data_IF_610962441563
#
_entry.id   IF_610962441563
#
_cell.length_a   1.000
_cell.length_b   1.000
_cell.length_c   1.000
_cell.angle_alpha   90.00
_cell.angle_beta   90.00
_cell.angle_gamma   90.00
#
_symmetry.space_group_name_H-M   'P 1'
#
loop_
_entity.id
_entity.type
_entity.pdbx_description
1 polymer ?
#
# COMPACT_ATOMS: atom_id res chain seq x y z
N UNK A 1 -4.14 -19.18 -21.52
CA UNK A 1 -2.97 -19.64 -20.82
C UNK A 1 -1.67 -19.67 -20.94
N UNK A 2 -0.87 -18.48 -21.95
CA UNK A 2 0.51 -18.59 -22.46
C UNK A 2 1.04 -18.74 -21.18
N UNK A 3 1.92 -19.98 -21.20
CA UNK A 3 3.33 -20.28 -20.09
C UNK A 3 3.79 -19.75 -20.46
N UNK A 4 4.43 -18.71 -20.05
CA UNK A 4 5.87 -18.12 -20.68
C UNK A 4 6.77 -18.88 -19.82
N UNK A 5 7.38 -19.83 -20.10
CA UNK A 5 8.63 -19.99 -19.49
C UNK A 5 9.75 -19.18 -19.44
N UNK A 6 10.10 -19.38 -18.23
CA UNK A 6 11.42 -18.53 -18.41
C UNK A 6 12.70 -18.89 -18.90
N UNK A 7 13.12 -17.84 -19.74
CA UNK A 7 14.13 -17.93 -21.03
C UNK A 7 15.46 -17.63 -20.58
N UNK A 8 15.16 -17.16 -19.40
CA UNK A 8 16.78 -17.33 -18.67
C UNK A 8 16.90 -17.68 -16.98
N UNK A 9 17.73 -17.52 -16.24
CA UNK A 9 17.75 -18.23 -15.44
C UNK A 9 18.60 -16.61 -14.43
N UNK A 10 19.47 -16.03 -15.09
CA UNK A 10 19.77 -15.62 -14.68
C UNK A 10 19.30 -13.99 -15.01
N UNK A 11 18.93 -12.39 -14.39
CA UNK A 11 18.71 -11.05 -15.06
C UNK A 11 19.15 -10.38 -13.82
N UNK A 12 20.48 -9.69 -15.54
CA UNK A 12 21.11 -8.37 -14.65
C UNK A 12 20.18 -7.27 -14.93
N UNK A 13 20.20 -6.23 -14.04
CA UNK A 13 19.41 -4.91 -14.29
C UNK A 13 20.88 -4.13 -14.24
N UNK A 14 20.85 -3.14 -15.67
CA UNK A 14 21.90 -2.25 -15.67
C UNK A 14 21.23 -0.58 -15.61
N UNK A 15 21.40 -0.10 -14.81
CA UNK A 15 20.68 0.91 -14.51
C UNK A 15 21.89 1.89 -15.58
N UNK A 16 20.52 2.44 -16.16
CA UNK A 16 21.20 3.72 -17.44
C UNK A 16 20.03 4.51 -17.25
N UNK A 17 20.50 6.07 -17.49
CA UNK A 17 19.72 7.32 -17.31
C UNK A 17 18.98 7.66 -18.72
N UNK A 18 17.60 7.84 -18.71
CA UNK A 18 16.80 7.85 -20.12
C UNK A 18 17.57 9.08 -20.99
N UNK A 19 17.82 10.12 -20.67
CA UNK A 19 18.53 10.68 -21.58
C UNK A 19 19.86 9.62 -22.49
N UNK A 20 20.84 9.18 -21.78
CA UNK A 20 21.96 8.58 -22.36
C UNK A 20 21.14 7.18 -22.95
N UNK A 21 20.00 6.45 -22.70
CA UNK A 21 19.32 5.60 -23.41
C UNK A 21 19.10 5.91 -24.81
N UNK A 22 18.09 7.14 -24.56
CA UNK A 22 17.91 8.02 -26.02
C UNK A 22 18.79 7.89 -26.91
N UNK A 23 20.34 8.44 -26.91
CA UNK A 23 21.48 8.76 -27.34
C UNK A 23 21.53 7.25 -27.88
N UNK A 24 22.22 6.68 -27.12
CA UNK A 24 22.66 5.28 -27.51
C UNK A 24 21.28 4.77 -28.92
N UNK A 25 19.97 4.72 -28.77
CA UNK A 25 18.90 4.17 -29.89
C UNK A 25 18.95 5.19 -30.83
N UNK A 26 19.66 6.89 -30.60
CA UNK A 26 19.83 7.05 -31.76
C UNK A 26 20.85 7.05 -32.57
N UNK A 27 22.06 6.80 -31.75
CA UNK A 27 23.31 6.09 -32.43
C UNK A 27 23.15 4.78 -32.97
N UNK A 28 22.10 4.12 -32.96
CA UNK A 28 21.82 2.75 -33.70
C UNK A 28 22.41 1.54 -32.89
N UNK A 29 23.36 1.79 -31.66
CA UNK A 29 23.53 0.84 -31.01
C UNK A 29 22.60 -0.52 -30.20
N UNK A 30 21.11 -0.12 -30.10
CA UNK A 30 20.39 -1.05 -29.89
C UNK A 30 19.36 -1.23 -30.93
N UNK A 31 19.19 -0.78 -31.65
CA UNK A 31 18.43 -0.90 -32.84
C UNK A 31 18.80 -0.63 -33.87
N UNK A 32 18.39 -1.18 -35.22
CA UNK A 32 18.43 -0.90 -36.28
C UNK A 32 17.70 0.26 -36.65
N UNK A 33 18.57 1.59 -37.59
CA UNK A 33 18.28 3.11 -37.78
C UNK A 33 16.66 3.25 -38.23
N UNK A 34 16.55 2.09 -38.74
CA UNK A 34 14.79 2.12 -39.12
C UNK A 34 14.07 1.44 -38.42
N UNK A 35 14.27 1.29 -37.53
CA UNK A 35 13.68 0.66 -36.32
C UNK A 35 13.12 1.70 -35.13
N UNK A 36 14.67 2.38 -34.73
CA UNK A 36 14.44 3.20 -33.71
C UNK A 36 14.21 4.58 -34.54
N UNK A 37 13.74 4.61 -35.57
CA UNK A 37 13.03 5.85 -36.04
C UNK A 37 11.71 6.12 -35.34
N UNK A 38 10.86 4.89 -35.65
CA UNK A 38 9.70 5.01 -35.54
C UNK A 38 9.66 4.66 -33.97
N UNK A 39 10.19 3.97 -33.47
CA UNK A 39 9.92 3.60 -31.77
C UNK A 39 10.37 5.32 -30.96
N UNK A 40 11.58 5.56 -31.85
CA UNK A 40 11.50 6.92 -30.67
C UNK A 40 10.35 7.98 -31.31
N UNK A 41 9.80 8.36 -32.14
CA UNK A 41 8.61 9.06 -32.43
C UNK A 41 7.31 8.88 -31.40
N UNK A 42 7.06 7.58 -30.50
CA UNK A 42 5.69 7.23 -29.97
C UNK A 42 5.96 6.36 -28.98
N UNK A 43 7.31 5.50 -28.81
CA UNK A 43 7.35 5.19 -27.31
C UNK A 43 8.32 5.27 -26.62
N UNK A 44 9.52 5.79 -27.36
CA UNK A 44 10.56 6.40 -26.35
C UNK A 44 10.86 7.79 -26.46
N UNK A 45 10.10 8.23 -25.66
CA UNK A 45 10.10 9.36 -25.13
C UNK A 45 10.70 9.47 -23.34
N UNK A 46 11.71 10.78 -23.21
CA UNK A 46 11.95 10.83 -21.48
C UNK A 46 11.02 10.40 -20.63
N UNK A 47 9.87 11.02 -20.84
CA UNK A 47 8.76 10.37 -19.76
C UNK A 47 8.72 8.72 -19.62
N UNK A 48 8.64 8.47 -20.77
CA UNK A 48 8.38 7.30 -21.00
C UNK A 48 9.40 6.20 -20.12
N UNK A 49 10.55 6.34 -20.53
CA UNK A 49 11.97 5.78 -20.23
C UNK A 49 11.67 5.73 -18.74
N UNK A 50 11.82 7.02 -18.09
CA UNK A 50 11.65 7.27 -16.86
C UNK A 50 10.53 6.51 -16.22
N UNK A 51 9.53 6.05 -16.43
CA UNK A 51 8.54 5.42 -15.79
C UNK A 51 8.64 3.80 -15.65
N UNK A 52 9.15 3.61 -17.20
CA UNK A 52 9.99 2.33 -17.72
C UNK A 52 11.30 1.58 -16.62
N UNK A 53 11.91 2.83 -16.62
CA UNK A 53 13.00 2.62 -14.98
C UNK A 53 12.47 1.97 -14.11
N UNK A 54 11.51 3.15 -13.61
CA UNK A 54 11.09 3.25 -12.36
C UNK A 54 10.48 2.05 -11.87
N UNK A 55 9.52 0.96 -13.22
CA UNK A 55 9.29 -0.04 -13.27
C UNK A 55 9.91 -1.34 -12.94
N UNK A 56 10.91 -1.17 -13.69
CA UNK A 56 12.48 -1.88 -13.84
C UNK A 56 12.53 -2.27 -12.61
N UNK A 57 13.39 -1.21 -11.66
CA UNK A 57 13.74 -0.89 -10.32
C UNK A 57 13.12 -1.49 -9.62
N UNK A 58 11.74 -1.58 -9.30
CA UNK A 58 10.82 -2.09 -8.52
C UNK A 58 10.29 -3.66 -8.92
N UNK A 59 10.42 -4.35 -9.86
CA UNK A 59 10.16 -5.33 -10.35
C UNK A 59 11.81 -6.28 -9.90
N UNK A 60 12.94 -5.74 -10.18
CA UNK A 60 13.87 -6.32 -9.40
C UNK A 60 13.80 -6.32 -8.25
N UNK A 61 13.95 -5.26 -7.33
CA UNK A 61 13.62 -5.32 -5.67
C UNK A 61 12.27 -6.15 -5.41
N UNK A 62 11.15 -6.42 -5.82
CA UNK A 62 10.20 -7.53 -6.10
C UNK A 62 10.73 -9.16 -6.06
N UNK A 63 11.75 -9.13 -6.74
CA UNK A 63 12.20 -10.47 -7.55
C UNK A 63 13.60 -10.52 -6.51
N UNK A 64 14.16 -9.84 -5.71
CA UNK A 64 15.10 -10.04 -5.13
C UNK A 64 14.51 -10.03 -3.42
N UNK A 65 12.97 -9.90 -2.90
CA UNK A 65 12.54 -9.65 -2.24
C UNK A 65 11.70 -11.38 -2.15
N UNK A 66 11.50 -11.52 -3.23
CA UNK A 66 10.81 -13.09 -3.76
C UNK A 66 11.82 -14.43 -3.14
N UNK A 67 12.92 -13.87 -3.68
CA UNK A 67 14.34 -14.85 -3.65
C UNK A 67 14.74 -15.17 -2.17
N UNK A 68 14.57 -14.00 -1.71
CA UNK A 68 15.12 -13.48 -0.32
C UNK A 68 14.07 -14.82 0.72
N UNK A 69 12.70 -15.14 0.45
CA UNK A 69 11.47 -15.60 1.07
C UNK A 69 11.59 -17.10 0.82
N UNK A 70 12.64 -17.59 0.16
CA UNK A 70 12.58 -18.61 -0.33
C UNK A 70 13.70 -19.86 -0.09
N UNK A 71 14.85 -18.66 0.46
CA UNK A 71 16.21 -19.31 1.11
C UNK A 71 16.13 -19.36 3.05
N UNK A 72 16.23 -20.41 3.47
CA UNK A 72 16.13 -20.67 4.67
C UNK A 72 17.09 -19.76 5.81
N UNK A 73 15.67 -18.77 6.35
CA UNK A 73 16.34 -17.40 7.50
C UNK A 73 15.83 -16.23 7.17
N UNK A 74 14.99 -16.22 7.83
CA UNK A 74 14.37 -14.47 8.34
C UNK A 74 13.96 -13.96 6.91
N UNK A 75 12.60 -14.35 6.97
CA UNK A 75 11.41 -13.70 6.30
C UNK A 75 12.14 -11.81 6.55
N UNK A 76 12.47 -11.45 5.71
CA UNK A 76 12.20 -10.12 5.14
C UNK A 76 11.18 -9.53 4.93
N UNK A 77 9.90 -9.69 5.91
CA UNK A 77 8.62 -8.60 6.00
C UNK A 77 9.02 -7.53 5.16
N UNK A 78 7.98 -7.06 4.17
CA UNK A 78 7.95 -5.81 3.82
C UNK A 78 8.01 -5.36 5.35
N UNK A 79 8.96 -4.22 5.66
CA UNK A 79 8.89 -3.42 6.82
C UNK A 79 7.20 -2.73 6.91
N UNK A 80 6.84 -2.63 5.82
CA UNK A 80 5.58 -2.20 5.89
C UNK A 80 4.27 -2.94 6.80
N UNK A 81 3.31 -1.77 7.67
CA UNK A 81 2.25 -2.60 8.42
C UNK A 81 1.15 -1.88 7.44
N UNK A 82 -0.20 -2.02 7.30
CA UNK A 82 -0.93 -0.97 6.93
C UNK A 82 -2.18 -0.98 8.08
N UNK A 83 -2.73 -0.45 8.80
CA UNK A 83 -3.81 -0.41 9.44
C UNK A 83 -4.81 0.59 8.89
N UNK A 84 -6.21 0.12 9.10
CA UNK A 84 -7.07 0.21 8.73
C UNK A 84 -8.22 0.70 9.45
N UNK A 85 -8.85 1.89 9.98
CA UNK A 85 -9.62 2.11 10.76
C UNK A 85 -11.20 1.78 10.67
N UNK A 86 -11.73 0.79 11.39
CA UNK A 86 -13.05 0.09 10.93
C UNK A 86 -14.37 1.42 11.38
N UNK A 87 -15.45 1.33 10.87
CA UNK A 87 -16.64 2.00 12.20
C UNK A 87 -17.92 1.32 10.97
N UNK A 88 -18.89 1.89 11.55
CA UNK A 88 -20.28 1.68 10.83
C UNK A 88 -20.44 2.78 9.67
N UNK A 89 -19.78 3.76 9.46
CA UNK A 89 -20.05 4.42 8.37
C UNK A 89 -19.97 4.19 6.83
N UNK A 90 -21.17 4.67 6.22
CA UNK A 90 -21.38 4.03 5.22
C UNK A 90 -20.38 4.26 4.00
N UNK A 91 -19.25 4.82 4.08
CA UNK A 91 -18.01 5.23 3.52
C UNK A 91 -17.00 4.31 3.61
N UNK A 92 -17.00 3.74 4.48
CA UNK A 92 -15.73 2.90 5.44
C UNK A 92 -15.23 1.92 4.28
N UNK A 93 -16.08 1.19 3.58
CA UNK A 93 -16.46 -0.26 2.78
C UNK A 93 -14.85 0.01 1.82
N UNK A 94 -15.13 1.35 1.46
CA UNK A 94 -14.45 1.98 0.12
C UNK A 94 -13.15 2.37 0.78
N UNK A 95 -12.88 2.70 2.38
CA UNK A 95 -11.67 3.09 3.05
C UNK A 95 -10.90 1.63 2.96
N UNK A 96 -11.86 0.70 3.81
CA UNK A 96 -11.24 -0.70 3.61
C UNK A 96 -10.35 -1.33 1.77
N UNK A 97 -11.49 -1.26 1.37
CA UNK A 97 -10.63 -2.00 -0.28
C UNK A 97 -9.62 -1.04 -0.92
N UNK A 98 -9.39 0.45 -0.55
CA UNK A 98 -8.43 1.41 -0.56
C UNK A 98 -7.42 0.72 0.11
N UNK A 99 -7.49 0.29 1.52
CA UNK A 99 -6.08 -0.23 2.13
C UNK A 99 -5.97 -1.68 1.73
N UNK A 100 -6.53 -2.20 1.12
CA UNK A 100 -6.76 -3.65 1.26
C UNK A 100 -5.45 -3.75 -0.27
N UNK A 101 -6.19 -3.07 -1.38
CA UNK A 101 -5.25 -2.50 -2.35
C UNK A 101 -3.75 -2.01 -2.44
N UNK A 102 -3.46 -1.14 -1.86
CA UNK A 102 -2.15 -0.53 -0.85
C UNK A 102 -1.69 -1.82 -0.23
N UNK A 103 -1.96 -2.24 0.83
CA UNK A 103 -1.60 -3.65 1.49
C UNK A 103 -0.97 -4.48 0.12
N UNK A 104 -2.26 -5.27 -0.60
CA UNK A 104 -1.29 -5.69 -1.67
C UNK A 104 0.22 -5.32 -2.90
N UNK A 105 -0.55 -4.10 -2.81
CA UNK A 105 0.50 -2.82 -3.62
C UNK A 105 2.02 -3.45 -3.17
N UNK A 106 1.94 -3.01 -1.46
CA UNK A 106 3.29 -2.78 -1.03
C UNK A 106 4.04 -4.20 -0.39
N UNK A 107 2.95 -5.46 -0.63
CA UNK A 107 2.98 -6.79 -0.03
C UNK A 107 3.23 -6.45 1.26
N UNK A 108 2.42 -5.56 1.98
CA UNK A 108 2.80 -5.67 3.56
C UNK A 108 1.29 -6.06 4.34
N UNK A 109 1.97 -6.57 5.93
CA UNK A 109 0.40 -6.71 6.75
C UNK A 109 -0.19 -5.78 6.64
N UNK A 110 -1.74 -6.01 6.63
CA UNK A 110 -2.60 -5.46 6.39
C UNK A 110 -3.58 -5.83 7.69
N UNK A 111 -4.03 -5.18 8.90
CA UNK A 111 -5.19 -5.04 10.20
C UNK A 111 -6.03 -3.90 9.93
N UNK A 112 -7.15 -4.31 10.35
CA UNK A 112 -8.03 -3.83 10.71
C UNK A 112 -8.73 -3.78 11.79
N UNK A 113 -8.52 -2.31 12.68
CA UNK A 113 -8.96 -2.14 13.75
C UNK A 113 -9.97 -1.46 14.05
N UNK A 114 -11.06 -2.15 15.19
CA UNK A 114 -12.38 -1.19 15.39
C UNK A 114 -12.00 -1.24 17.04
N UNK A 115 -12.12 -0.19 17.27
CA UNK A 115 -12.61 0.82 18.49
C UNK A 115 -13.71 0.52 19.37
N UNK A 116 -13.74 -0.04 20.06
CA UNK A 116 -14.76 -0.19 21.40
C UNK A 116 -15.51 1.17 22.06
N UNK A 117 -15.49 1.78 22.00
CA UNK A 117 -16.04 3.19 23.27
C UNK A 117 -17.20 2.62 23.93
N UNK A 118 -17.32 2.83 24.95
CA UNK A 118 -18.69 2.89 26.05
C UNK A 118 -19.81 3.23 25.30
N UNK A 119 -20.09 3.98 24.20
CA UNK A 119 -21.02 4.51 23.48
C UNK A 119 -21.45 3.45 22.23
N UNK A 120 -20.47 2.53 22.74
CA UNK A 120 -21.16 1.26 21.66
C UNK A 120 -22.18 0.72 21.70
N UNK A 121 -22.45 0.54 22.57
CA UNK A 121 -23.99 0.16 23.29
C UNK A 121 -25.37 1.06 22.87
N UNK A 122 -25.62 2.23 22.41
CA UNK A 122 -26.05 2.83 22.50
C UNK A 122 -26.29 3.18 20.39
N UNK A 123 -25.14 2.34 19.68
CA UNK A 123 -25.02 2.22 18.22
C UNK A 123 -26.36 2.45 17.54
N UNK A 124 -26.66 2.88 16.76
CA UNK A 124 -27.98 2.37 16.16
C UNK A 124 -27.84 0.77 15.33
N UNK A 125 -28.89 0.31 15.21
CA UNK A 125 -28.54 -1.01 14.51
C UNK A 125 -28.38 -1.10 12.94
N UNK A 126 -29.09 0.10 12.15
CA UNK A 126 -27.88 0.00 11.13
C UNK A 126 -26.29 0.33 10.72
N UNK A 127 -26.18 1.16 11.68
CA UNK A 127 -24.46 1.34 12.01
C UNK A 127 -24.23 0.08 12.55
N UNK A 128 -24.51 -0.48 13.26
CA UNK A 128 -24.38 -2.27 13.75
C UNK A 128 -24.12 -2.90 12.94
N UNK A 129 -24.94 -3.08 11.73
CA UNK A 129 -25.00 -3.77 10.67
C UNK A 129 -23.89 -3.51 9.86
N UNK A 130 -23.77 -2.29 9.23
CA UNK A 130 -22.69 -1.66 8.58
C UNK A 130 -21.08 -1.92 8.99
N UNK A 131 -20.97 -2.48 10.65
CA UNK A 131 -19.83 -2.52 10.76
C UNK A 131 -19.51 -4.02 11.14
N UNK A 132 -20.55 -4.70 10.94
CA UNK A 132 -20.82 -6.00 10.62
C UNK A 132 -20.43 -6.54 9.05
N UNK A 133 -20.40 -5.83 8.40
CA UNK A 133 -20.42 -6.14 6.88
C UNK A 133 -19.03 -5.35 6.92
N UNK A 134 -18.48 -4.07 7.11
CA UNK A 134 -17.18 -4.09 7.11
C UNK A 134 -16.44 -4.82 7.90
N UNK A 135 -16.27 -5.68 8.76
CA UNK A 135 -15.66 -6.52 9.25
C UNK A 135 -15.17 -7.70 8.70
N UNK A 136 -16.73 -7.88 8.10
CA UNK A 136 -16.36 -9.46 7.22
C UNK A 136 -15.67 -8.97 5.62
N UNK A 137 -16.06 -8.01 5.06
CA UNK A 137 -15.27 -7.40 4.07
C UNK A 137 -13.63 -7.27 4.24
N UNK A 138 -13.12 -6.98 5.63
CA UNK A 138 -11.86 -6.67 6.03
C UNK A 138 -11.70 -8.00 5.92
N UNK A 139 -11.95 -8.84 6.47
CA UNK A 139 -11.42 -10.48 6.85
C UNK A 139 -11.43 -10.98 4.60
N UNK A 140 -12.50 -10.92 4.54
CA UNK A 140 -12.17 -11.57 2.80
C UNK A 140 -11.27 -10.69 2.10
N UNK A 141 -10.66 -9.48 2.07
CA UNK A 141 -9.90 -9.04 1.60
C UNK A 141 -8.37 -9.31 2.54
N UNK A 142 -8.33 -10.10 3.64
CA UNK A 142 -7.05 -10.24 3.85
C UNK A 142 -6.52 -10.12 5.12
N UNK A 143 -7.55 -9.25 5.69
CA UNK A 143 -6.70 -8.07 7.40
C UNK A 143 -7.01 -8.91 8.04
N UNK A 144 -6.29 -9.03 9.78
CA UNK A 144 -6.18 -8.92 10.46
C UNK A 144 -7.15 -8.58 11.58
N UNK A 145 -8.06 -8.78 11.67
CA UNK A 145 -9.03 -7.92 12.92
C UNK A 145 -8.56 -7.84 14.20
N UNK A 146 -8.74 -6.91 14.91
CA UNK A 146 -8.19 -6.27 15.71
C UNK A 146 -8.86 -5.64 16.38
N UNK A 147 -9.08 -5.80 17.62
CA UNK A 147 -10.17 -5.24 18.69
C UNK A 147 -9.74 -4.50 19.77
N UNK A 148 -9.45 -3.02 20.12
CA UNK A 148 -9.48 -2.51 21.49
C UNK A 148 -10.54 -1.68 21.99
N UNK A 149 -10.18 -1.24 23.36
CA UNK A 149 -11.19 -0.69 24.02
C UNK A 149 -10.87 0.62 24.52
N UNK A 150 -11.72 1.38 24.43
CA UNK A 150 -11.24 2.92 24.98
C UNK A 150 -12.10 3.94 24.51
N UNK A 151 -12.36 5.26 25.35
CA UNK A 151 -13.10 6.24 24.54
C UNK A 151 -12.16 7.22 24.10
N UNK A 152 -11.08 7.28 23.73
CA UNK A 152 -10.35 7.95 23.29
C UNK A 152 -10.06 7.13 21.87
N UNK A 153 -10.52 7.53 21.08
CA UNK A 153 -10.74 6.78 19.97
C UNK A 153 -8.85 6.97 19.17
N UNK A 154 -8.73 8.29 18.76
CA UNK A 154 -7.53 8.68 18.54
C UNK A 154 -6.46 8.42 19.18
N UNK A 155 -6.56 7.99 20.59
CA UNK A 155 -5.38 7.40 21.45
C UNK A 155 -5.17 6.21 21.33
N UNK A 156 -5.87 5.51 21.20
CA UNK A 156 -6.14 3.81 21.10
C UNK A 156 -6.04 3.48 19.66
N UNK A 157 -6.02 4.15 18.41
CA UNK A 157 -5.25 3.87 17.16
C UNK A 157 -3.77 4.02 17.64
N UNK A 158 -3.83 5.41 18.22
CA UNK A 158 -2.00 5.72 18.18
C UNK A 158 -0.90 4.78 18.77
N UNK A 159 -1.88 4.39 20.27
CA UNK A 159 -1.11 3.13 21.17
C UNK A 159 -0.67 1.73 20.06
N UNK A 160 -1.96 1.72 19.86
CA UNK A 160 -2.03 -0.16 18.74
C UNK A 160 -1.22 0.29 17.42
N UNK A 161 -1.15 1.03 16.98
CA UNK A 161 -0.34 1.35 15.98
C UNK A 161 1.63 1.27 16.20
N UNK A 162 1.83 2.25 17.40
CA UNK A 162 2.86 1.81 18.14
C UNK A 162 3.44 1.03 18.28
N UNK A 163 2.43 -0.23 19.18
CA UNK A 163 2.77 -1.55 19.17
C UNK A 163 3.19 -2.23 18.78
N UNK A 164 2.20 -2.33 17.35
CA UNK A 164 2.41 -3.31 16.59
C UNK A 164 2.81 -2.58 15.37
N UNK A 165 3.72 -1.79 15.18
CA UNK A 165 5.17 -1.44 13.86
C UNK A 165 4.13 -0.99 12.93
N UNK A 166 2.59 -0.31 13.06
CA UNK A 166 2.15 0.38 11.88
C UNK A 166 2.79 1.46 11.25
N UNK A 167 3.19 1.18 9.85
CA UNK A 167 3.96 2.17 9.64
C UNK A 167 2.97 3.02 8.50
N UNK A 168 1.67 2.39 8.29
CA UNK A 168 0.67 3.90 7.33
C UNK A 168 -0.85 3.15 8.49
N UNK A 169 -1.27 4.47 8.25
CA UNK A 169 -2.69 4.32 9.05
C UNK A 169 -3.85 4.95 7.94
N UNK A 170 -4.78 3.68 7.39
CA UNK A 170 -5.44 4.73 6.49
C UNK A 170 -6.99 4.89 7.46
N UNK A 171 -7.27 5.96 7.07
CA UNK A 171 -8.67 6.84 7.56
C UNK A 171 -9.90 7.07 6.60
N UNK A 172 -11.10 6.54 6.92
CA UNK A 172 -12.15 7.27 6.30
C UNK A 172 -12.13 9.14 7.29
N UNK A 173 -12.50 10.16 6.32
CA UNK A 173 -13.03 10.81 6.30
C UNK A 173 -14.24 11.12 7.40
N UNK A 174 -14.44 11.64 8.72
CA UNK A 174 -15.51 11.67 9.36
C UNK A 174 -16.16 13.23 9.16
N UNK A 175 -17.68 13.07 8.77
CA UNK A 175 -18.18 13.95 8.77
C UNK A 175 -18.45 14.91 9.99
N UNK A 176 -18.36 14.24 11.22
CA UNK A 176 -18.08 15.07 12.20
C UNK A 176 -16.90 15.75 12.79
N UNK A 177 -17.31 16.73 12.10
CA UNK A 177 -15.98 18.19 12.75
C UNK A 177 -15.69 18.62 14.06
N UNK A 178 -16.40 17.46 15.02
CA UNK A 178 -16.13 18.07 16.21
C UNK A 178 -15.25 17.13 16.98
N UNK A 179 -14.76 15.98 16.23
CA UNK A 179 -14.29 14.99 17.52
C UNK A 179 -12.25 14.44 17.26
N UNK A 180 -12.20 15.34 15.98
CA UNK A 180 -10.97 15.06 15.30
C UNK A 180 -9.93 16.78 15.49
N UNK A 181 -10.23 17.65 15.52
CA UNK A 181 -9.48 18.72 15.76
C UNK A 181 -9.04 19.43 17.28
N UNK A 182 -10.16 19.64 17.61
CA UNK A 182 -9.92 19.66 18.91
C UNK A 182 -9.07 19.36 19.93
N UNK A 183 -8.88 17.93 20.24
CA UNK A 183 -8.21 17.10 21.13
C UNK A 183 -6.69 17.00 20.41
N UNK A 184 -5.94 17.26 19.58
CA UNK A 184 -4.77 17.47 18.80
C UNK A 184 -4.21 18.71 19.18
N UNK A 185 -4.94 19.39 19.70
CA UNK A 185 -4.16 20.84 20.37
C UNK A 185 -3.71 20.49 21.60
N UNK A 186 -3.88 19.78 22.60
CA UNK A 186 -3.53 19.12 23.99
C UNK A 186 -2.24 18.28 23.57
N UNK A 187 -2.12 17.24 22.48
CA UNK A 187 -0.90 16.87 22.55
C UNK A 187 0.58 17.48 22.16
N UNK A 188 0.33 18.36 21.51
CA UNK A 188 1.65 19.28 20.96
C UNK A 188 2.12 20.41 22.12
N UNK A 189 1.41 19.84 23.11
CA UNK A 189 1.83 21.02 24.28
C UNK A 189 2.84 20.81 25.19
N UNK A 190 3.24 19.65 25.22
CA UNK A 190 4.07 19.23 26.53
C UNK A 190 5.25 18.39 25.81
N UNK A 191 5.98 19.30 25.65
CA UNK A 191 7.54 19.19 25.30
C UNK A 191 7.72 21.09 26.23
#
# INVERSE_FOLDING_TARGET
>A
QTCALPISDQVEVVDIEPADLLERLKEGKIYRPNQAARAMDHFFTLKNLAALREIALRRTADRLNRAADTGVGTKAKSSEHILVCLSGAPSNANVIRTAARMAEAFRSSFTALFVETSDFKDMSDDNRSRLRANLRLAEELGARIATVYGDDTPLQIAEYARASGVTKIVLGRSNNKRFFWERSKNLVRSE
#
